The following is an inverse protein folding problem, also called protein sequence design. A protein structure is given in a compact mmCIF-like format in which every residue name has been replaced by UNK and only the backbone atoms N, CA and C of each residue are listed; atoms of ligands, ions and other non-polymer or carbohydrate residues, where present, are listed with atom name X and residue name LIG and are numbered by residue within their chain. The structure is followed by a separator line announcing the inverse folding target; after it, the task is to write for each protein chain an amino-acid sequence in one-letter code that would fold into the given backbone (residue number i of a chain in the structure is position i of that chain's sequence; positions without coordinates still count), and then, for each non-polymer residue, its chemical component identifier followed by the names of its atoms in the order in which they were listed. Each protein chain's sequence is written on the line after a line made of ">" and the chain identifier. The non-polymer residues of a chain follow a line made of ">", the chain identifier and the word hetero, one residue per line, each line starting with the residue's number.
data_IF_155938256487
#
_entry.id   IF_155938256487
#
_cell.length_a   1.000
_cell.length_b   1.000
_cell.length_c   1.000
_cell.angle_alpha   90.00
_cell.angle_beta   90.00
_cell.angle_gamma   90.00
#
_symmetry.space_group_name_H-M   'P 1'
#
loop_
_entity.id
_entity.type
_entity.pdbx_description
1 polymer ?
#
# COMPACT_ATOMS: atom_id res chain seq x y z
N UNK A 1 -6.42 -40.32 -18.16
CA UNK A 1 -6.52 -38.73 -17.66
C UNK A 1 -6.43 -38.68 -16.12
N UNK A 2 -5.23 -38.35 -15.56
CA UNK A 2 -5.03 -38.40 -14.52
C UNK A 2 -5.32 -36.57 -13.95
N UNK A 3 -6.80 -36.51 -13.17
CA UNK A 3 -6.71 -35.40 -12.22
C UNK A 3 -5.98 -34.98 -11.40
N UNK A 4 -5.00 -33.66 -11.91
CA UNK A 4 -4.60 -32.91 -10.58
C UNK A 4 -5.74 -32.11 -10.23
N UNK A 5 -5.35 -32.73 -8.64
CA UNK A 5 -6.68 -32.00 -7.57
C UNK A 5 -5.20 -31.25 -7.06
N UNK A 6 -5.35 -29.71 -7.39
CA UNK A 6 -4.40 -28.76 -6.37
C UNK A 6 -5.13 -28.42 -5.51
N UNK A 7 -4.96 -29.24 -4.01
CA UNK A 7 -5.44 -28.69 -2.55
C UNK A 7 -4.64 -27.09 -2.61
N UNK A 8 -5.61 -26.11 -2.21
CA UNK A 8 -5.65 -24.72 -1.42
C UNK A 8 -4.72 -24.78 -0.41
N UNK A 9 -4.17 -24.03 -0.08
CA UNK A 9 -4.05 -24.02 1.81
C UNK A 9 -4.72 -22.92 1.86
N UNK A 10 -4.87 -22.99 3.47
CA UNK A 10 -6.16 -21.57 3.92
C UNK A 10 -5.49 -21.39 5.45
N UNK A 11 -5.63 -20.46 5.73
CA UNK A 11 -5.08 -19.72 6.99
C UNK A 11 -5.94 -18.81 7.21
N UNK A 12 -6.58 -19.10 8.97
CA UNK A 12 -7.29 -18.28 9.28
C UNK A 12 -6.98 -17.68 10.53
N UNK A 13 -7.44 -16.37 10.53
CA UNK A 13 -6.17 -15.13 11.34
C UNK A 13 -7.82 -14.30 11.96
N UNK A 14 -7.51 -13.62 13.00
CA UNK A 14 -8.28 -11.92 13.75
C UNK A 14 -9.45 -13.03 14.15
N UNK A 15 -9.44 -13.99 14.97
CA UNK A 15 -10.21 -14.81 15.96
C UNK A 15 -8.98 -15.46 17.18
N UNK A 16 -9.99 -15.39 18.50
CA UNK A 16 -9.44 -15.17 19.59
C UNK A 16 -8.95 -16.71 19.90
N UNK A 17 -9.57 -17.55 18.93
CA UNK A 17 -9.83 -19.01 19.22
C UNK A 17 -8.83 -19.91 18.32
N UNK A 18 -8.01 -19.03 17.79
CA UNK A 18 -6.62 -18.89 17.05
C UNK A 18 -5.76 -19.13 17.46
N UNK A 19 -5.72 -18.14 18.73
CA UNK A 19 -4.31 -17.91 19.43
C UNK A 19 -3.98 -19.01 20.43
N UNK A 20 -2.74 -19.15 20.21
CA UNK A 20 -2.47 -21.06 20.72
C UNK A 20 -0.56 -20.92 21.00
N UNK A 21 -0.10 -19.44 20.30
CA UNK A 21 1.44 -19.60 20.18
C UNK A 21 1.71 -18.05 21.17
N UNK A 22 3.10 -18.30 21.50
CA UNK A 22 3.79 -16.58 21.88
C UNK A 22 3.93 -16.27 20.68
N UNK A 23 3.47 -14.35 21.02
CA UNK A 23 3.37 -13.36 19.93
C UNK A 23 2.51 -13.38 19.33
N UNK A 24 1.35 -14.16 19.42
CA UNK A 24 0.07 -13.97 19.03
C UNK A 24 -0.78 -13.10 19.98
N UNK A 25 -1.90 -11.95 18.97
CA UNK A 25 -2.36 -11.13 19.52
C UNK A 25 -3.89 -10.71 19.11
N UNK A 26 -5.23 -10.76 19.43
CA UNK A 26 -6.55 -10.78 18.83
C UNK A 26 -6.89 -8.96 19.51
N UNK A 27 -6.92 -8.33 19.10
CA UNK A 27 -7.75 -7.17 19.25
C UNK A 27 -9.62 -7.49 19.15
N UNK A 28 -10.12 -7.02 20.14
CA UNK A 28 -11.54 -7.17 20.57
C UNK A 28 -12.25 -5.81 20.27
N UNK A 29 -12.50 -5.58 18.82
CA UNK A 29 -13.07 -4.46 18.63
C UNK A 29 -14.36 -3.85 19.11
N UNK A 30 -15.45 -4.78 20.00
CA UNK A 30 -16.26 -4.17 20.45
C UNK A 30 -16.29 -3.88 22.05
N UNK A 31 -15.19 -4.56 22.54
CA UNK A 31 -14.91 -4.15 23.90
C UNK A 31 -13.72 -2.93 24.08
N UNK A 32 -12.59 -3.12 22.91
CA UNK A 32 -11.74 -2.53 23.01
C UNK A 32 -10.30 -3.25 23.66
N UNK A 33 -10.69 -4.54 23.84
CA UNK A 33 -9.72 -5.07 24.50
C UNK A 33 -8.64 -5.41 23.44
N UNK A 34 -7.77 -5.33 24.08
CA UNK A 34 -5.87 -6.05 23.41
C UNK A 34 -5.62 -7.48 24.86
N UNK A 35 -6.30 -8.41 23.16
CA UNK A 35 -5.04 -9.62 23.91
C UNK A 35 -3.60 -10.36 23.38
N UNK A 36 -3.23 -10.44 24.05
CA UNK A 36 -1.32 -10.81 23.76
C UNK A 36 -1.33 -11.96 24.57
N UNK A 37 -0.26 -13.11 23.58
CA UNK A 37 0.31 -13.98 24.09
C UNK A 37 1.26 -13.58 24.55
N UNK A 38 2.05 -13.78 25.82
CA UNK A 38 3.81 -13.03 25.60
C UNK A 38 4.36 -14.24 24.97
N UNK A 39 6.03 -13.43 24.32
CA UNK A 39 6.65 -14.32 24.00
C UNK A 39 7.26 -15.37 24.50
N UNK A 40 7.38 -14.66 25.67
CA UNK A 40 8.12 -15.47 26.83
C UNK A 40 7.44 -15.25 27.98
N UNK A 41 7.75 -16.07 29.10
CA UNK A 41 7.44 -15.96 30.71
C UNK A 41 8.09 -14.56 31.20
N UNK A 42 9.37 -14.33 30.87
CA UNK A 42 9.98 -13.10 31.31
C UNK A 42 9.62 -11.78 30.09
N UNK A 43 8.56 -11.87 29.42
CA UNK A 43 8.01 -10.96 28.63
C UNK A 43 7.98 -9.74 29.24
N UNK A 44 8.54 -8.57 29.55
CA UNK A 44 8.38 -6.70 30.26
C UNK A 44 6.50 -6.69 30.47
N UNK A 45 6.15 -6.24 31.06
CA UNK A 45 5.00 -5.76 31.03
C UNK A 45 4.50 -4.90 29.77
N UNK A 46 2.99 -4.73 29.52
CA UNK A 46 2.62 -3.68 28.71
C UNK A 46 2.44 -2.44 28.60
N UNK A 47 2.71 -1.96 29.99
CA UNK A 47 3.31 -0.95 30.46
C UNK A 47 4.48 -0.47 30.60
N UNK A 48 5.67 -1.63 30.37
CA UNK A 48 7.15 -1.55 29.88
C UNK A 48 7.20 -1.40 28.80
N UNK A 49 6.87 -1.98 27.52
CA UNK A 49 6.90 -1.78 26.32
C UNK A 49 5.60 -0.96 25.36
N UNK A 50 6.54 0.07 25.11
CA UNK A 50 5.89 0.73 23.67
C UNK A 50 4.46 -0.06 22.47
N UNK A 51 3.10 -0.45 23.10
CA UNK A 51 2.32 -1.13 22.21
C UNK A 51 1.55 -0.43 21.49
N UNK A 52 2.00 -0.36 20.37
CA UNK A 52 1.37 0.24 18.88
C UNK A 52 0.39 -0.27 18.16
N UNK A 53 -1.02 0.25 18.33
CA UNK A 53 -2.30 -0.25 17.51
C UNK A 53 -2.67 0.60 16.47
N UNK A 54 -2.34 0.87 15.19
CA UNK A 54 -2.68 1.69 14.03
C UNK A 54 -4.37 2.10 13.69
N UNK A 55 -4.38 3.64 14.10
CA UNK A 55 -5.44 4.42 14.06
C UNK A 55 -6.14 4.62 12.70
N UNK A 56 -4.77 4.69 11.87
CA UNK A 56 -5.00 5.74 10.27
C UNK A 56 -4.79 4.20 9.29
N UNK A 57 -5.33 4.33 8.08
CA UNK A 57 -5.26 3.67 7.13
C UNK A 57 -3.98 4.45 6.21
N UNK A 58 -4.24 5.74 5.82
CA UNK A 58 -3.80 6.96 5.15
C UNK A 58 -3.35 7.66 6.27
N UNK A 59 -2.18 8.44 5.99
CA UNK A 59 -1.07 9.28 6.85
C UNK A 59 -1.19 10.67 6.42
N UNK A 60 -0.66 10.80 4.72
CA UNK A 60 -0.77 11.52 4.23
C UNK A 60 -1.41 11.58 3.20
N UNK A 61 -2.54 12.25 2.19
CA UNK A 61 -3.01 12.47 1.07
C UNK A 61 -2.90 13.90 0.73
N UNK A 62 -2.36 13.81 -1.05
CA UNK A 62 -1.74 14.48 -1.80
C UNK A 62 -2.79 15.07 -2.79
N UNK A 63 -3.71 16.07 -3.33
CA UNK A 63 -4.09 16.03 -4.45
C UNK A 63 -5.38 16.27 -3.86
N UNK A 64 -6.58 16.87 -4.98
CA UNK A 64 -7.69 17.03 -4.92
C UNK A 64 -8.61 15.78 -4.93
N UNK A 65 -10.16 15.93 -5.11
CA UNK A 65 -10.74 15.09 -5.28
C UNK A 65 -10.94 14.41 -6.18
N UNK A 66 -10.87 12.73 -6.06
CA UNK A 66 -11.37 12.05 -7.53
C UNK A 66 -11.99 12.92 -8.55
N UNK A 67 -11.12 12.81 -9.73
CA UNK A 67 -12.02 13.90 -11.00
C UNK A 67 -12.40 12.85 -12.03
N UNK A 68 -12.03 11.28 -11.73
CA UNK A 68 -12.16 10.37 -12.83
C UNK A 68 -11.78 10.74 -14.14
N UNK A 69 -10.45 11.28 -14.11
CA UNK A 69 -10.04 11.53 -15.35
C UNK A 69 -10.59 13.15 -16.05
N UNK A 70 -11.15 13.42 -15.44
CA UNK A 70 -11.67 15.25 -15.95
C UNK A 70 -10.57 16.04 -15.55
N UNK A 71 -9.70 16.90 -16.39
CA UNK A 71 -9.16 17.99 -15.92
C UNK A 71 -10.23 19.03 -15.28
N UNK A 72 -9.88 20.08 -13.95
CA UNK A 72 -10.39 20.59 -13.49
C UNK A 72 -10.87 21.45 -14.24
N UNK A 73 -11.82 22.32 -14.61
CA UNK A 73 -11.71 23.46 -15.53
C UNK A 73 -10.98 25.05 -15.29
N UNK A 74 -10.58 25.67 -16.21
CA UNK A 74 -9.35 26.25 -15.84
C UNK A 74 -10.27 27.20 -15.23
N UNK A 75 -9.34 27.95 -14.20
CA UNK A 75 -10.15 28.82 -13.27
C UNK A 75 -10.60 28.02 -12.08
N UNK A 76 -10.64 27.07 -11.87
CA UNK A 76 -11.34 26.21 -10.59
C UNK A 76 -10.27 26.46 -9.92
N UNK A 77 -11.38 26.75 -7.89
CA UNK A 77 -10.49 25.86 -6.98
C UNK A 77 -9.66 25.33 -6.90
N UNK A 78 -10.23 23.74 -7.53
CA UNK A 78 -9.56 23.17 -7.71
C UNK A 78 -8.26 22.67 -8.83
N UNK A 79 -7.60 22.88 -8.48
CA UNK A 79 -6.12 22.59 -9.35
C UNK A 79 -5.35 21.82 -8.88
N UNK A 80 -4.80 20.96 -10.19
CA UNK A 80 -4.13 19.83 -9.58
C UNK A 80 -2.63 20.00 -8.45
N UNK A 81 -2.85 19.46 -7.23
CA UNK A 81 -1.58 19.90 -6.38
C UNK A 81 -0.54 19.72 -7.49
N UNK A 82 0.52 20.56 -6.89
CA UNK A 82 1.47 20.59 -7.21
C UNK A 82 2.80 21.33 -6.56
N UNK A 83 4.06 20.51 -7.04
CA UNK A 83 5.25 21.23 -6.37
C UNK A 83 5.52 20.68 -5.13
N UNK A 84 5.00 19.71 -4.42
CA UNK A 84 4.95 18.69 -2.54
C UNK A 84 6.61 18.00 -3.25
N UNK A 85 6.92 17.97 -2.02
CA UNK A 85 7.86 17.37 -2.11
C UNK A 85 8.05 16.53 -0.62
N UNK A 86 7.88 15.34 0.05
CA UNK A 86 7.86 14.65 1.17
C UNK A 86 9.34 14.27 0.78
N UNK A 87 10.42 14.54 2.00
CA UNK A 87 11.90 14.17 2.04
C UNK A 87 11.90 14.13 3.78
N UNK A 88 13.00 12.99 3.63
CA UNK A 88 13.58 12.42 5.38
C UNK A 88 12.34 12.35 5.92
N UNK A 89 11.19 11.91 5.85
CA UNK A 89 10.20 11.27 6.16
C UNK A 89 10.13 9.98 6.69
N UNK A 90 10.06 9.44 8.09
CA UNK A 90 9.60 8.45 8.18
C UNK A 90 7.83 8.14 8.65
N UNK A 91 7.26 7.39 7.60
CA UNK A 91 5.93 6.59 8.00
C UNK A 91 5.83 5.34 8.44
N UNK A 92 4.94 5.15 9.24
CA UNK A 92 5.09 4.07 10.07
C UNK A 92 3.54 3.90 10.94
N UNK A 93 3.40 2.90 11.10
CA UNK A 93 2.30 2.19 11.85
C UNK A 93 0.87 2.71 11.64
N UNK A 94 0.62 2.51 10.56
CA UNK A 94 -0.71 2.78 9.67
C UNK A 94 -1.04 1.58 9.33
N UNK A 95 -2.87 1.54 9.07
CA UNK A 95 -3.42 0.59 9.26
C UNK A 95 -3.47 -0.33 7.80
N UNK A 96 -4.62 -1.15 7.53
CA UNK A 96 -5.24 -1.49 6.36
C UNK A 96 -6.67 -1.31 6.16
N UNK A 97 -7.18 -1.19 5.02
CA UNK A 97 -8.58 -1.28 4.99
C UNK A 97 -9.44 -2.29 4.24
N UNK A 98 -9.57 -2.79 5.63
CA UNK A 98 -10.55 -4.36 5.70
C UNK A 98 -11.88 -3.99 5.23
N UNK A 99 -12.65 -3.00 4.63
CA UNK A 99 -13.98 -3.01 4.34
C UNK A 99 -13.91 -3.83 3.04
N UNK A 100 -15.25 -4.33 2.57
CA UNK A 100 -15.11 -5.65 1.63
C UNK A 100 -14.97 -4.91 0.08
N UNK A 101 -14.13 -3.60 -0.29
CA UNK A 101 -13.60 -3.37 -1.40
C UNK A 101 -12.46 -3.27 -1.18
N UNK A 102 -11.23 -3.77 -0.76
CA UNK A 102 -10.06 -4.24 -0.89
C UNK A 102 -9.79 -6.05 -0.69
N UNK A 103 -10.65 -6.46 -1.44
CA UNK A 103 -10.34 -8.10 -1.79
C UNK A 103 -9.26 -8.56 -2.79
N UNK A 104 -8.07 -7.73 -2.94
CA UNK A 104 -7.15 -7.91 -3.11
C UNK A 104 -6.68 -7.38 -4.63
N UNK A 105 -5.67 -7.91 -5.32
CA UNK A 105 -5.45 -7.04 -7.08
C UNK A 105 -6.19 -8.30 -7.90
N UNK A 106 -6.97 -8.65 -7.56
CA UNK A 106 -7.68 -9.73 -8.73
C UNK A 106 -8.85 -8.50 -9.47
N UNK A 107 -8.79 -7.10 -9.10
CA UNK A 107 -9.74 -6.18 -9.69
C UNK A 107 -9.63 -6.50 -11.56
N UNK A 108 -10.49 -6.55 -11.87
CA UNK A 108 -10.55 -6.81 -13.75
C UNK A 108 -10.03 -5.83 -14.52
N UNK A 109 -9.57 -5.65 -15.49
CA UNK A 109 -9.03 -5.12 -16.60
C UNK A 109 -8.97 -3.19 -16.60
N UNK A 110 -9.58 -2.58 -15.55
CA UNK A 110 -9.84 -1.48 -15.99
C UNK A 110 -10.28 -1.17 -14.22
N UNK A 111 -9.77 -1.22 -13.72
CA UNK A 111 -9.97 -0.67 -11.84
C UNK A 111 -9.94 1.25 -11.98
N UNK A 112 -10.96 1.36 -11.82
CA UNK A 112 -11.00 3.06 -11.29
C UNK A 112 -10.15 3.39 -10.18
N UNK A 113 -9.51 4.05 -9.07
CA UNK A 113 -8.66 4.63 -8.25
C UNK A 113 -10.16 3.95 -7.01
N UNK A 114 -11.11 3.93 -7.08
CA UNK A 114 -12.08 4.01 -6.08
C UNK A 114 -13.02 2.63 -6.10
N UNK A 115 -12.62 1.67 -7.64
CA UNK A 115 -12.91 0.32 -8.18
C UNK A 115 -12.67 -0.43 -7.03
N UNK A 116 -13.43 -1.46 -6.89
CA UNK A 116 -13.67 -2.70 -5.73
C UNK A 116 -12.41 -3.76 -6.60
N UNK A 117 -11.81 -3.64 -5.19
CA UNK A 117 -10.05 -4.71 -5.48
C UNK A 117 -9.32 -3.67 -5.59
N UNK A 118 -9.33 -2.28 -5.61
CA UNK A 118 -7.97 -1.61 -5.02
C UNK A 118 -8.06 -1.00 -4.18
N UNK A 119 -6.62 -1.35 -3.66
CA UNK A 119 -6.51 -1.05 -1.80
C UNK A 119 -6.21 0.34 -2.02
N UNK A 120 -7.12 1.08 -0.95
CA UNK A 120 -6.74 2.46 -0.86
C UNK A 120 -5.89 3.20 0.37
N UNK A 121 -5.31 2.40 0.95
CA UNK A 121 -4.68 2.36 2.77
C UNK A 121 -3.08 2.05 2.21
N UNK A 122 -3.02 2.91 1.62
CA UNK A 122 -1.45 3.16 1.67
C UNK A 122 -0.78 4.56 2.54
N UNK A 123 0.39 4.61 3.07
CA UNK A 123 0.37 5.92 4.05
C UNK A 123 0.55 7.17 3.02
N UNK A 124 1.21 6.87 2.55
CA UNK A 124 0.82 8.57 1.24
C UNK A 124 0.03 7.74 -0.30
N UNK A 125 -0.82 8.93 0.06
CA UNK A 125 -1.77 8.47 -1.09
C UNK A 125 -1.51 10.14 -2.16
N UNK A 126 -0.86 10.18 -3.57
CA UNK A 126 -0.86 11.16 -4.18
C UNK A 126 -1.96 11.01 -5.73
N UNK A 127 -3.16 11.52 -5.69
CA UNK A 127 -3.88 12.01 -6.76
C UNK A 127 -4.35 12.67 -7.23
N UNK A 128 -4.59 13.34 -8.75
CA UNK A 128 -4.27 14.62 -8.99
C UNK A 128 -3.55 15.34 -8.75
N UNK A 129 -2.63 15.00 -9.06
CA UNK A 129 -1.59 15.80 -8.76
C UNK A 129 0.03 15.68 -9.88
N UNK A 130 0.54 16.73 -9.90
CA UNK A 130 2.04 17.20 -10.83
C UNK A 130 2.79 17.38 -10.07
N UNK A 131 4.00 17.03 -10.72
CA UNK A 131 5.40 17.22 -9.93
C UNK A 131 5.60 17.50 -8.33
N UNK A 132 5.62 15.74 -8.04
CA UNK A 132 5.04 15.25 -6.80
C UNK A 132 6.73 14.82 -6.63
N UNK A 133 7.41 15.00 -5.46
CA UNK A 133 8.79 14.19 -4.92
C UNK A 133 8.54 13.18 -3.50
N UNK A 134 8.84 12.46 -3.50
CA UNK A 134 9.39 11.39 -2.35
C UNK A 134 10.64 10.70 -2.63
N UNK A 135 11.55 11.55 -1.32
CA UNK A 135 12.92 11.32 -1.68
C UNK A 135 13.19 10.84 0.08
N UNK A 136 14.30 10.28 0.02
CA UNK A 136 15.27 9.73 1.16
C UNK A 136 13.78 9.08 2.22
N UNK A 137 12.41 8.94 1.95
CA UNK A 137 11.73 8.74 3.02
C UNK A 137 11.25 7.18 3.14
N UNK A 138 11.19 7.23 4.57
CA UNK A 138 11.03 5.45 5.26
C UNK A 138 9.56 4.91 5.18
N UNK A 139 9.53 3.59 4.50
CA UNK A 139 8.34 3.51 5.09
C UNK A 139 8.17 1.72 5.53
N UNK A 140 7.92 1.72 6.81
CA UNK A 140 8.19 0.81 7.78
C UNK A 140 7.22 0.00 8.37
N UNK A 141 6.71 -1.00 8.60
CA UNK A 141 5.31 -1.50 9.39
C UNK A 141 4.19 -1.02 9.16
N UNK A 142 3.82 -1.07 8.01
CA UNK A 142 2.75 -0.77 7.88
C UNK A 142 1.78 -1.69 7.07
N UNK A 143 0.49 -2.17 7.57
CA UNK A 143 -0.51 -3.30 7.27
C UNK A 143 -0.91 -2.90 5.90
N UNK A 144 -0.83 -1.60 5.20
CA UNK A 144 -1.26 -1.46 4.05
C UNK A 144 0.18 -1.33 2.92
N UNK A 145 -0.40 -0.86 2.12
CA UNK A 145 0.99 -0.23 1.01
C UNK A 145 1.81 0.96 1.28
N UNK A 146 2.59 1.45 1.07
CA UNK A 146 3.95 2.50 0.85
C UNK A 146 3.06 3.68 0.26
N UNK A 147 2.99 3.93 -1.28
CA UNK A 147 2.70 5.20 -1.76
C UNK A 147 1.30 4.70 -3.16
N UNK A 148 0.84 5.32 -3.25
CA UNK A 148 -0.02 5.24 -4.21
C UNK A 148 -0.72 6.19 -5.42
N UNK A 149 -0.31 6.06 -6.29
CA UNK A 149 -0.87 6.71 -7.38
C UNK A 149 -1.61 6.81 -8.15
N UNK A 150 -2.42 7.76 -7.82
CA UNK A 150 -3.40 7.70 -9.47
C UNK A 150 -4.62 9.04 -9.67
N UNK A 151 -5.57 8.95 -10.49
CA UNK A 151 -6.13 10.08 -11.05
C UNK A 151 -5.55 11.10 -11.82
N UNK A 152 -4.73 10.22 -13.39
CA UNK A 152 -3.98 11.40 -13.91
C UNK A 152 -3.14 12.18 -13.37
N UNK A 153 -2.34 11.80 -11.80
CA UNK A 153 -1.21 12.14 -11.64
C UNK A 153 0.22 11.78 -12.73
N UNK A 154 0.70 12.85 -12.70
CA UNK A 154 1.83 13.13 -13.38
C UNK A 154 3.09 13.34 -13.00
N UNK A 155 4.59 13.32 -13.61
CA UNK A 155 5.62 13.91 -13.33
C UNK A 155 5.55 13.54 -11.56
N UNK A 156 5.66 12.55 -11.10
CA UNK A 156 6.06 11.84 -9.58
C UNK A 156 7.45 11.39 -9.84
N UNK A 157 8.18 11.69 -8.83
CA UNK A 157 9.34 11.14 -8.40
C UNK A 157 9.41 10.24 -6.95
N UNK A 158 9.46 9.29 -6.96
CA UNK A 158 10.10 8.30 -5.87
C UNK A 158 11.53 8.13 -5.58
N UNK A 159 12.32 8.37 -5.06
CA UNK A 159 13.19 8.07 -5.23
C UNK A 159 14.11 7.64 -3.60
N UNK A 160 15.38 7.29 -4.10
CA UNK A 160 16.35 6.91 -2.90
C UNK A 160 15.52 6.85 -1.53
N UNK A 161 14.66 5.99 -1.28
CA UNK A 161 13.46 6.05 -0.43
C UNK A 161 13.82 4.21 0.30
N UNK A 162 12.89 3.68 1.24
CA UNK A 162 13.29 2.29 1.83
C UNK A 162 11.68 1.98 2.52
N UNK A 163 11.38 1.11 1.58
CA UNK A 163 10.24 0.33 1.79
C UNK A 163 10.70 -0.60 2.68
N UNK A 164 9.67 -1.29 4.09
CA UNK A 164 10.36 -2.56 4.82
C UNK A 164 9.02 -3.30 5.46
N UNK A 165 8.69 -4.13 5.54
CA UNK A 165 7.19 -4.51 6.49
C UNK A 165 6.24 -4.70 6.27
N UNK A 166 6.05 -4.43 4.95
CA UNK A 166 4.23 -4.30 3.98
C UNK A 166 3.40 -5.12 3.95
N UNK A 167 2.26 -4.71 4.09
CA UNK A 167 0.81 -5.44 4.60
C UNK A 167 0.90 -5.73 2.95
N UNK A 168 1.06 -4.88 2.09
CA UNK A 168 0.97 -4.61 0.97
C UNK A 168 1.91 -4.37 0.11
N UNK A 169 1.66 -3.66 -1.65
CA UNK A 169 2.43 -2.89 -2.69
C UNK A 169 3.53 -1.60 -1.82
N UNK A 170 5.05 -1.55 -2.08
CA UNK A 170 5.58 -0.17 -2.04
C UNK A 170 5.12 0.68 -3.00
N UNK A 171 4.91 0.61 -4.05
CA UNK A 171 4.44 1.75 -4.64
C UNK A 171 3.58 0.60 -5.82
N UNK A 172 2.39 1.83 -5.60
CA UNK A 172 0.90 1.40 -6.27
C UNK A 172 0.45 2.46 -7.41
N UNK A 173 0.24 2.02 -8.90
CA UNK A 173 0.37 3.35 -10.01
C UNK A 173 -1.23 2.49 -10.26
N UNK A 174 -2.51 2.73 -10.06
CA UNK A 174 -3.38 2.38 -10.65
C UNK A 174 -4.70 3.83 -11.40
N UNK A 175 -5.24 3.23 -12.95
CA UNK A 175 -6.13 3.85 -13.76
C UNK A 175 -6.92 3.20 -14.34
N UNK A 176 -6.85 3.76 -15.92
CA UNK A 176 -7.52 3.55 -16.70
C UNK A 176 -6.99 4.08 -17.62
N UNK A 177 -7.60 3.71 -19.21
CA UNK A 177 -6.94 4.44 -20.38
C UNK A 177 -7.52 5.95 -20.45
N UNK A 178 -8.15 6.87 -19.97
CA UNK A 178 -8.42 7.85 -19.66
C UNK A 178 -7.72 9.04 -18.06
N UNK A 179 -7.30 7.64 -17.45
CA UNK A 179 -6.95 8.90 -15.99
C UNK A 179 -5.83 8.03 -15.43
N UNK A 180 -5.21 7.20 -16.41
CA UNK A 180 -3.48 6.51 -15.42
C UNK A 180 -2.71 7.20 -15.41
N UNK A 181 -1.81 7.02 -14.09
CA UNK A 181 -1.20 8.01 -13.80
C UNK A 181 0.28 7.96 -15.23
N UNK A 182 0.76 9.39 -15.55
CA UNK A 182 2.32 8.95 -16.10
C UNK A 182 3.33 9.84 -16.02
N UNK A 183 4.04 9.42 -16.50
CA UNK A 183 5.60 9.69 -16.96
C UNK A 183 6.07 10.14 -14.92
N UNK A 184 5.96 8.98 -14.34
CA UNK A 184 6.15 8.30 -13.24
C UNK A 184 7.94 7.69 -13.13
N UNK A 185 8.62 8.19 -12.31
CA UNK A 185 10.24 7.60 -11.91
C UNK A 185 9.73 6.89 -10.55
N UNK A 186 10.33 5.72 -10.61
CA UNK A 186 10.49 4.92 -9.33
C UNK A 186 12.03 4.33 -9.27
N UNK A 187 13.09 5.21 -8.42
CA UNK A 187 14.57 4.94 -8.95
C UNK A 187 15.12 5.06 -7.55
N UNK A 188 16.10 4.03 -7.91
CA UNK A 188 17.14 3.91 -6.37
C UNK A 188 16.37 3.63 -4.52
N UNK A 189 15.40 2.93 -4.81
CA UNK A 189 14.62 2.54 -3.79
C UNK A 189 15.44 1.23 -3.06
N UNK A 190 15.32 0.82 -1.97
CA UNK A 190 15.51 -0.69 -1.45
C UNK A 190 13.66 -0.94 -0.67
N UNK A 191 13.24 -2.07 -1.48
CA UNK A 191 12.09 -2.72 -0.98
C UNK A 191 12.14 -4.52 -0.58
N UNK A 192 11.92 -4.12 0.55
CA UNK A 192 11.96 -5.57 1.35
C UNK A 192 10.39 -6.06 2.15
N UNK A 193 10.42 -7.54 2.02
CA UNK A 193 9.51 -7.80 2.87
C UNK A 193 7.98 -7.06 2.75
N UNK A 194 7.80 -7.39 1.27
CA UNK A 194 6.28 -6.94 0.95
C UNK A 194 5.43 -7.69 0.47
N UNK A 195 3.98 -7.07 0.78
CA UNK A 195 3.03 -8.22 0.82
C UNK A 195 2.69 -9.14 1.70
N UNK A 196 2.58 -8.88 3.04
CA UNK A 196 3.08 -9.82 3.96
C UNK A 196 2.23 -10.19 4.19
N UNK A 197 0.50 -9.32 4.35
CA UNK A 197 -0.80 -9.59 4.40
C UNK A 197 -1.61 -9.79 3.16
N UNK A 198 -1.37 -8.90 2.04
CA UNK A 198 -2.08 -8.98 0.52
C UNK A 198 -1.21 -9.86 -0.22
N UNK A 199 -0.82 -11.11 -0.11
CA UNK A 199 -0.36 -11.85 -0.86
C UNK A 199 -0.43 -11.91 -2.41
N UNK A 200 -1.33 -11.80 -2.93
CA UNK A 200 -1.30 -11.09 -4.07
C UNK A 200 -0.55 -9.41 -4.78
N UNK A 201 0.22 -9.06 -4.09
CA UNK A 201 0.65 -7.50 -4.27
C UNK A 201 2.62 -8.41 -5.41
N UNK A 202 3.01 -6.35 -5.65
CA UNK A 202 4.15 -6.94 -6.13
C UNK A 202 4.71 -5.69 -5.45
N UNK A 203 6.07 -5.52 -5.32
CA UNK A 203 6.98 -4.66 -4.54
C UNK A 203 6.34 -3.52 -5.33
N UNK A 204 6.38 -3.09 -6.84
CA UNK A 204 5.99 -2.15 -7.67
C UNK A 204 5.20 -2.66 -8.34
N UNK A 205 3.82 -2.35 -8.28
CA UNK A 205 2.09 -2.88 -8.95
C UNK A 205 2.02 -1.41 -10.07
N UNK A 206 2.12 -1.61 -11.23
CA UNK A 206 1.19 -0.69 -12.14
C UNK A 206 0.54 -1.72 -13.07
N UNK A 207 -0.89 -0.82 -12.26
CA UNK A 207 -2.17 -1.55 -13.44
C UNK A 207 -2.47 -1.13 -14.64
N UNK A 208 -2.47 0.15 -14.57
CA UNK A 208 -2.14 1.19 -15.68
C UNK A 208 -1.15 2.20 -15.42
N UNK A 209 0.01 2.87 -16.77
CA UNK A 209 0.55 3.86 -16.10
C UNK A 209 1.22 3.77 -17.73
N UNK A 210 1.56 5.15 -18.08
CA UNK A 210 1.89 5.91 -19.11
C UNK A 210 3.48 5.97 -19.16
N UNK A 211 4.32 5.99 -20.14
CA UNK A 211 5.83 6.71 -19.89
C UNK A 211 6.69 7.03 -18.73
N UNK A 212 6.40 6.34 -17.64
CA UNK A 212 7.23 5.91 -16.38
C UNK A 212 8.10 4.93 -16.72
N UNK A 213 8.94 5.27 -15.78
CA UNK A 213 10.66 4.49 -15.66
C UNK A 213 10.46 3.81 -14.29
N UNK A 214 10.89 2.79 -14.28
CA UNK A 214 11.05 2.09 -13.11
C UNK A 214 12.59 1.06 -12.51
N UNK A 215 13.66 2.33 -12.62
CA UNK A 215 15.31 1.42 -12.37
C UNK A 215 15.91 1.55 -11.18
N UNK A 216 17.31 0.70 -11.51
CA UNK A 216 18.27 1.14 -10.50
C UNK A 216 16.98 0.84 -9.10
N UNK A 217 15.92 -0.04 -8.49
CA UNK A 217 15.51 -0.28 -7.39
C UNK A 217 16.29 -1.69 -7.38
N UNK A 218 16.29 -1.79 -5.36
CA UNK A 218 16.80 -3.46 -4.88
C UNK A 218 15.45 -3.56 -4.44
N UNK A 219 14.98 -5.00 -4.99
CA UNK A 219 13.74 -5.75 -4.42
C UNK A 219 14.10 -6.96 -4.09
N UNK A 220 14.03 -7.39 -2.99
CA UNK A 220 13.60 -8.38 -2.03
C UNK A 220 12.48 -8.67 -1.52
N UNK A 221 12.26 -10.39 -1.09
CA UNK A 221 11.45 -10.59 -0.46
C UNK A 221 9.97 -10.23 -0.79
N UNK A 222 9.38 -9.94 -1.97
CA UNK A 222 8.13 -9.91 -2.34
C UNK A 222 7.27 -11.00 -2.25
N UNK A 223 5.71 -10.90 -2.03
CA UNK A 223 4.91 -12.34 -1.74
C UNK A 223 5.09 -13.14 -3.05
N UNK A 224 4.77 -11.69 -4.31
CA UNK A 224 4.64 -12.78 -5.87
C UNK A 224 5.26 -11.91 -6.43
N UNK A 225 5.44 -10.60 -6.70
CA UNK A 225 6.13 -10.46 -7.58
C UNK A 225 6.71 -9.12 -7.27
N UNK A 226 8.44 -8.64 -7.66
CA UNK A 226 8.99 -7.63 -7.45
C UNK A 226 8.67 -6.73 -8.72
N UNK A 227 8.02 -6.71 -9.50
CA UNK A 227 7.49 -5.45 -10.80
C UNK A 227 6.52 -6.34 -11.21
N UNK A 228 5.40 -5.69 -11.14
CA UNK A 228 4.38 -6.08 -11.94
C UNK A 228 3.53 -4.92 -12.95
N UNK A 229 3.99 -5.04 -14.26
CA UNK A 229 3.12 -4.41 -15.02
C UNK A 229 1.81 -4.83 -15.92
N UNK A 230 1.00 -4.18 -15.83
CA UNK A 230 -0.45 -4.96 -16.38
C UNK A 230 -0.39 -4.02 -17.76
N UNK A 231 -0.46 -4.59 -19.05
CA UNK A 231 -0.39 -3.94 -20.30
C UNK A 231 -2.24 -4.15 -20.36
N UNK A 232 -3.08 -3.39 -21.40
CA UNK A 232 -4.01 -2.87 -21.74
C UNK A 232 -4.05 -3.12 -23.61
#
# INVERSE_FOLDING_TARGET
>A
MSSHITRGEMTIFGTRYAMSRPGEWWFDKETGRLYYAPMSASFPSLEENSVVIPMMDVVVKVGTRTLLGRQPPPGSLFSWTRGITLENIKFADAGYDVKPRAVGFQAPFHAYANGKGIPSDTAVSIRGSENITVRGCIFESLAGGGVHITDSTSFVTIERSTFAHLGQSAVILTGNNTNQPSRILIEGNTIDDVGRILYSSAAILCTTCSHSTFRSNNISRASRWGIHIRNN
#
